data_IF_039391923103
#
_entry.id   IF_039391923103
#
_cell.length_a   1.000
_cell.length_b   1.000
_cell.length_c   1.000
_cell.angle_alpha   90.00
_cell.angle_beta   90.00
_cell.angle_gamma   90.00
#
_symmetry.space_group_name_H-M   'P 1'
#
loop_
_entity.id
_entity.type
_entity.pdbx_description
1 polymer ?
#
# COMPACT_ATOMS: atom_id res chain seq x y z
N UNK A 1 57.48 30.96 -11.36
CA UNK A 1 58.18 30.45 -10.29
C UNK A 1 57.73 29.77 -9.60
N UNK A 2 57.96 28.18 -9.07
CA UNK A 2 57.83 27.54 -7.99
C UNK A 2 55.97 27.87 -7.38
N UNK A 3 55.17 26.55 -7.80
CA UNK A 3 55.12 24.93 -7.08
C UNK A 3 54.26 25.37 -5.42
N UNK A 4 53.69 24.87 -5.32
CA UNK A 4 53.20 24.02 -4.08
C UNK A 4 51.60 23.50 -4.04
N UNK A 5 51.91 21.89 -3.62
CA UNK A 5 51.65 20.84 -4.12
C UNK A 5 50.09 21.36 -3.35
N UNK A 6 49.58 19.77 -3.66
CA UNK A 6 48.05 19.38 -3.66
C UNK A 6 48.25 18.30 -2.69
N UNK A 7 47.99 17.65 -1.82
CA UNK A 7 47.94 16.07 -1.32
C UNK A 7 46.36 15.67 -0.76
N UNK A 8 45.65 15.25 -2.46
CA UNK A 8 44.40 14.56 -2.46
C UNK A 8 44.55 12.89 -2.33
N UNK A 9 44.46 11.94 -1.52
CA UNK A 9 44.28 10.66 -1.61
C UNK A 9 43.44 10.09 -2.37
N UNK A 10 43.42 9.96 -3.84
CA UNK A 10 42.24 8.71 -4.58
C UNK A 10 43.26 7.39 -4.70
N UNK A 11 42.07 6.46 -4.62
CA UNK A 11 42.18 4.97 -4.64
C UNK A 11 42.28 5.31 -6.22
N UNK A 12 43.44 4.15 -6.60
CA UNK A 12 43.73 3.51 -7.72
C UNK A 12 42.27 2.25 -8.06
N UNK A 13 41.42 2.47 -8.96
CA UNK A 13 41.03 1.63 -10.17
C UNK A 13 40.92 1.52 -11.22
N UNK A 14 42.31 0.78 -11.29
CA UNK A 14 42.53 0.82 -12.78
C UNK A 14 41.53 -0.17 -14.06
N UNK A 15 40.75 0.74 -14.54
CA UNK A 15 40.06 0.18 -15.83
C UNK A 15 41.03 0.09 -16.71
N UNK A 16 41.27 -1.34 -17.88
CA UNK A 16 41.83 -1.80 -18.62
C UNK A 16 40.45 -1.43 -19.64
N UNK A 17 41.08 -0.46 -20.75
CA UNK A 17 40.41 -0.47 -22.18
C UNK A 17 41.08 -1.90 -22.40
N UNK A 18 40.52 -2.57 -22.96
CA UNK A 18 40.47 -3.10 -24.68
C UNK A 18 40.31 -2.58 -25.48
N UNK A 19 41.65 -2.46 -26.47
CA UNK A 19 41.24 -1.75 -28.05
C UNK A 19 41.19 -2.97 -28.34
N UNK A 20 40.49 -3.13 -29.52
CA UNK A 20 40.22 -4.45 -30.14
C UNK A 20 41.04 -3.65 -31.65
N UNK A 21 42.43 -3.90 -32.19
CA UNK A 21 42.37 -3.81 -33.51
C UNK A 21 42.31 -5.20 -34.61
N UNK A 22 42.08 -5.42 -35.56
CA UNK A 22 41.83 -6.06 -36.36
C UNK A 22 43.07 -6.49 -36.92
N UNK A 23 43.17 -7.73 -37.34
CA UNK A 23 44.40 -8.73 -37.85
C UNK A 23 45.10 -8.20 -39.45
N UNK A 24 45.71 -7.58 -39.88
CA UNK A 24 46.27 -8.45 -40.96
C UNK A 24 48.07 -8.17 -41.01
N UNK A 25 48.63 -9.44 -41.47
CA UNK A 25 49.22 -9.93 -42.27
C UNK A 25 51.06 -9.09 -41.73
N UNK A 26 51.86 -9.98 -41.60
CA UNK A 26 53.45 -10.01 -41.88
C UNK A 26 54.41 -10.06 -40.36
N UNK A 27 55.19 -11.30 -41.17
CA UNK A 27 56.11 -11.89 -39.48
C UNK A 27 57.55 -10.86 -39.12
N UNK A 28 57.53 -11.05 -38.07
CA UNK A 28 58.66 -10.17 -37.51
C UNK A 28 59.02 -11.08 -35.61
N UNK A 29 59.80 -10.88 -34.98
CA UNK A 29 60.66 -11.89 -34.87
C UNK A 29 60.13 -12.74 -33.77
N UNK A 30 61.46 -14.16 -33.13
CA UNK A 30 60.84 -14.32 -31.78
C UNK A 30 61.64 -13.77 -31.03
N UNK A 31 60.81 -13.34 -30.07
CA UNK A 31 60.85 -12.86 -28.52
C UNK A 31 60.85 -14.42 -27.82
N UNK A 32 62.38 -15.02 -27.61
CA UNK A 32 62.68 -15.37 -26.29
C UNK A 32 62.01 -15.56 -25.34
N UNK A 33 60.66 -16.07 -24.78
CA UNK A 33 60.25 -15.70 -23.37
C UNK A 33 60.97 -16.64 -22.86
N UNK A 34 61.83 -16.14 -21.70
CA UNK A 34 62.09 -16.76 -20.53
C UNK A 34 61.18 -17.43 -19.96
N UNK A 35 60.91 -18.92 -20.44
CA UNK A 35 60.05 -19.64 -19.55
C UNK A 35 60.90 -20.40 -18.21
N UNK A 36 60.62 -19.14 -16.88
CA UNK A 36 60.61 -19.46 -15.77
C UNK A 36 59.41 -20.92 -15.62
N UNK A 37 60.18 -21.70 -15.59
CA UNK A 37 59.39 -23.21 -15.37
C UNK A 37 59.22 -23.31 -13.94
N UNK A 38 58.20 -22.49 -14.18
CA UNK A 38 57.08 -22.58 -12.31
C UNK A 38 56.74 -24.33 -12.52
N UNK A 39 57.77 -24.87 -11.66
CA UNK A 39 57.64 -26.59 -10.65
C UNK A 39 55.53 -26.40 -11.15
N UNK A 40 55.25 -27.38 -11.59
CA UNK A 40 53.87 -27.44 -11.77
C UNK A 40 53.85 -28.66 -10.80
N UNK A 41 53.58 -28.28 -9.32
CA UNK A 41 53.10 -28.77 -8.63
C UNK A 41 51.56 -28.53 -9.24
N UNK A 42 50.91 -29.88 -9.72
CA UNK A 42 49.01 -29.71 -9.59
C UNK A 42 48.45 -29.50 -8.61
N UNK A 43 48.94 -28.22 -8.00
CA UNK A 43 47.57 -27.60 -6.80
C UNK A 43 46.42 -27.36 -7.79
N UNK A 44 44.97 -28.20 -7.65
CA UNK A 44 44.27 -27.97 -8.05
C UNK A 44 43.61 -26.50 -7.52
N UNK A 45 43.08 -25.50 -8.33
CA UNK A 45 42.70 -24.64 -8.43
C UNK A 45 41.13 -24.72 -8.45
N UNK A 46 40.62 -24.79 -6.75
CA UNK A 46 39.38 -24.89 -6.40
C UNK A 46 38.90 -23.56 -6.71
N UNK A 47 37.95 -23.09 -7.19
CA UNK A 47 37.20 -21.84 -7.58
C UNK A 47 35.86 -22.10 -6.41
N UNK A 48 35.65 -21.33 -5.34
CA UNK A 48 34.30 -21.36 -4.32
C UNK A 48 33.01 -21.11 -5.10
N UNK A 49 32.05 -21.28 -4.69
CA UNK A 49 30.67 -21.33 -5.22
C UNK A 49 30.12 -20.23 -5.11
N UNK A 50 29.26 -19.64 -6.36
CA UNK A 50 28.74 -18.33 -5.83
C UNK A 50 27.56 -18.77 -5.42
N UNK A 51 27.57 -17.41 -3.69
CA UNK A 51 26.34 -17.29 -3.19
C UNK A 51 25.39 -16.40 -3.38
N UNK A 52 24.00 -16.45 -3.24
CA UNK A 52 23.11 -15.48 -3.83
C UNK A 52 22.33 -14.94 -2.05
N UNK A 53 22.32 -13.75 -2.07
CA UNK A 53 21.57 -13.35 -0.93
C UNK A 53 20.44 -12.44 -1.11
N UNK A 54 19.46 -12.82 -0.26
CA UNK A 54 18.28 -11.54 0.01
C UNK A 54 18.47 -10.21 -0.27
N UNK A 55 17.85 -8.92 -0.04
CA UNK A 55 17.90 -7.69 -0.55
C UNK A 55 17.85 -7.22 0.60
N UNK A 56 17.44 -7.85 1.20
CA UNK A 56 17.22 -7.11 2.81
C UNK A 56 18.39 -7.63 4.17
N UNK A 57 19.03 -9.68 3.25
CA UNK A 57 20.02 -9.91 4.65
C UNK A 57 20.74 -9.11 5.07
N UNK A 58 21.68 -8.54 4.62
CA UNK A 58 22.71 -8.51 5.20
C UNK A 58 22.44 -6.83 6.05
N UNK A 59 21.50 -6.26 5.76
CA UNK A 59 21.00 -5.35 6.59
C UNK A 59 20.61 -5.96 8.50
N UNK A 60 20.06 -7.11 7.86
CA UNK A 60 19.24 -7.96 8.78
C UNK A 60 20.54 -8.84 10.00
N UNK A 61 21.92 -9.35 9.12
CA UNK A 61 22.44 -9.41 9.17
C UNK A 61 23.27 -8.56 10.70
N UNK A 62 23.21 -7.36 10.08
CA UNK A 62 23.86 -6.25 10.90
C UNK A 62 22.91 -5.34 11.90
N UNK A 63 21.93 -5.46 11.94
CA UNK A 63 20.28 -5.39 13.18
C UNK A 63 20.99 -6.52 13.94
N UNK A 64 21.35 -7.69 13.58
CA UNK A 64 21.66 -8.45 15.43
C UNK A 64 22.74 -8.46 15.59
N UNK A 65 23.67 -7.51 14.91
CA UNK A 65 24.70 -7.11 15.66
C UNK A 65 24.78 -5.82 16.89
N UNK A 66 23.17 -5.75 16.73
CA UNK A 66 23.36 -4.18 17.33
C UNK A 66 22.34 -4.79 18.48
N UNK A 67 22.61 -4.26 19.70
CA UNK A 67 21.62 -4.41 20.75
C UNK A 67 20.33 -3.21 20.82
N UNK A 68 19.71 -3.08 21.44
CA UNK A 68 18.69 -1.72 21.88
C UNK A 68 19.21 -0.89 22.62
N UNK A 69 19.50 0.48 22.44
CA UNK A 69 19.96 1.63 23.92
C UNK A 69 18.22 1.83 24.49
N UNK A 70 19.83 1.54 26.02
CA UNK A 70 18.85 1.28 27.23
C UNK A 70 18.36 3.17 27.49
N UNK A 71 19.51 3.70 27.19
CA UNK A 71 19.61 5.26 27.53
C UNK A 71 18.81 6.45 26.40
N UNK A 72 18.78 6.18 25.16
CA UNK A 72 17.64 6.28 24.21
C UNK A 72 16.65 6.48 24.12
N UNK A 73 15.98 7.32 24.10
CA UNK A 73 14.18 7.18 23.53
C UNK A 73 13.96 6.73 22.35
N UNK A 74 12.57 5.63 21.82
CA UNK A 74 12.31 4.80 20.58
C UNK A 74 12.82 5.84 19.47
N UNK A 75 13.17 5.08 18.45
CA UNK A 75 13.80 5.73 17.45
C UNK A 75 12.67 6.35 16.44
N UNK A 76 11.23 5.95 16.51
CA UNK A 76 10.04 6.88 16.12
C UNK A 76 10.23 8.39 16.63
N UNK A 77 11.15 8.47 17.30
CA UNK A 77 10.90 10.39 17.99
C UNK A 77 12.16 11.03 17.85
N UNK A 78 12.26 12.06 17.61
CA UNK A 78 12.99 12.95 17.37
C UNK A 78 13.95 13.55 18.89
N UNK A 79 15.25 13.08 18.31
CA UNK A 79 16.24 13.09 19.44
C UNK A 79 16.80 14.46 19.37
N UNK A 80 15.77 14.99 20.20
CA UNK A 80 16.05 16.30 20.96
C UNK A 80 15.46 17.02 22.28
N UNK A 81 16.39 17.12 23.23
CA UNK A 81 15.89 17.79 24.34
C UNK A 81 14.73 18.24 24.65
N UNK A 82 13.95 19.01 23.94
CA UNK A 82 13.00 19.73 24.08
C UNK A 82 11.36 18.86 23.37
N UNK A 83 11.92 17.51 22.61
CA UNK A 83 11.21 16.46 22.14
C UNK A 83 10.91 15.45 22.70
N UNK A 84 11.56 15.23 23.99
CA UNK A 84 11.81 13.63 24.43
C UNK A 84 10.76 13.80 25.34
N UNK A 85 9.97 12.19 25.09
CA UNK A 85 9.11 12.14 26.08
C UNK A 85 9.09 12.58 27.52
N UNK A 86 8.41 13.13 28.35
CA UNK A 86 7.94 12.50 29.64
C UNK A 86 7.12 12.00 29.93
N UNK A 87 6.38 11.22 29.52
CA UNK A 87 5.03 10.70 29.60
C UNK A 87 4.70 9.71 28.80
N UNK A 88 3.92 8.52 29.15
CA UNK A 88 3.19 7.77 28.07
C UNK A 88 2.15 8.24 27.61
N UNK A 89 1.23 9.30 27.94
CA UNK A 89 0.38 10.01 27.52
C UNK A 89 1.27 10.99 26.36
N UNK A 90 1.90 11.74 26.59
CA UNK A 90 2.49 12.39 25.68
C UNK A 90 3.49 11.87 24.36
N UNK A 91 4.09 10.48 24.79
CA UNK A 91 4.27 9.60 23.87
C UNK A 91 3.26 9.37 22.58
N UNK A 92 1.84 8.95 22.85
CA UNK A 92 0.92 8.63 22.76
C UNK A 92 0.51 10.18 21.75
N UNK A 93 0.18 11.28 22.38
CA UNK A 93 -0.33 12.20 21.55
C UNK A 93 0.75 12.83 20.62
N UNK A 94 2.39 12.28 20.86
CA UNK A 94 3.31 12.91 19.55
C UNK A 94 2.80 11.86 18.67
N UNK A 95 2.86 10.37 19.00
CA UNK A 95 2.33 9.52 17.87
C UNK A 95 1.08 9.77 16.70
N UNK A 96 0.37 9.90 17.79
CA UNK A 96 -1.19 10.47 16.99
C UNK A 96 -1.08 11.54 16.20
N UNK A 97 -0.41 12.63 16.17
CA UNK A 97 0.26 13.62 16.06
C UNK A 97 0.92 13.62 14.42
N UNK A 98 2.07 12.73 14.71
CA UNK A 98 2.94 12.63 13.50
C UNK A 98 2.25 12.02 13.25
N UNK A 99 0.72 10.94 13.14
CA UNK A 99 0.03 10.35 11.75
C UNK A 99 -0.91 11.08 11.44
N UNK A 100 -1.32 11.44 12.56
CA UNK A 100 -2.08 13.04 11.80
C UNK A 100 -1.64 13.85 10.52
N UNK A 101 -0.89 14.00 10.53
CA UNK A 101 0.17 14.91 9.40
C UNK A 101 0.28 13.77 8.27
N UNK A 102 0.85 12.80 8.52
CA UNK A 102 0.93 11.87 7.32
C UNK A 102 -0.53 12.10 6.94
N UNK A 103 -1.82 11.33 7.52
CA UNK A 103 -2.86 11.40 6.91
C UNK A 103 -3.05 12.99 5.89
N UNK A 104 -3.45 13.84 6.98
CA UNK A 104 -3.35 15.13 6.21
C UNK A 104 -2.76 15.08 4.74
N UNK A 105 -0.96 14.98 4.78
CA UNK A 105 0.08 14.87 3.33
C UNK A 105 -1.22 13.48 2.48
N UNK A 106 -1.64 12.92 3.12
CA UNK A 106 -2.00 11.91 1.87
C UNK A 106 -3.34 12.01 1.15
N UNK A 107 -4.17 13.05 2.22
CA UNK A 107 -5.78 14.19 1.73
C UNK A 107 -5.37 14.52 0.81
N UNK A 108 -4.00 15.30 1.05
CA UNK A 108 -3.49 16.66 -0.20
C UNK A 108 -3.13 15.82 -1.29
N UNK A 109 -2.37 15.15 -1.57
CA UNK A 109 -1.92 14.40 -2.32
C UNK A 109 -2.89 13.75 -3.16
N UNK A 110 -4.22 13.17 -2.67
CA UNK A 110 -5.05 12.45 -3.37
C UNK A 110 -6.15 13.38 -3.96
N UNK A 111 -6.52 14.59 -2.99
CA UNK A 111 -6.74 15.72 -3.63
C UNK A 111 -6.60 16.43 -4.73
N UNK A 112 -5.65 16.77 -4.71
CA UNK A 112 -4.56 17.34 -6.15
C UNK A 112 -3.20 16.29 -6.67
N UNK A 113 -3.74 15.41 -7.55
CA UNK A 113 -2.61 14.09 -8.10
C UNK A 113 -1.79 15.14 -8.83
N UNK A 114 -2.40 16.00 -9.54
CA UNK A 114 -1.84 16.82 -10.70
C UNK A 114 -0.60 17.14 -9.91
N UNK A 115 -0.23 17.71 -9.02
CA UNK A 115 1.13 18.56 -8.72
C UNK A 115 2.08 17.11 -8.37
N UNK A 116 2.00 15.71 -8.09
CA UNK A 116 2.41 14.63 -7.28
C UNK A 116 2.62 13.93 -9.01
N UNK A 117 2.36 13.86 -10.09
CA UNK A 117 2.58 12.69 -11.23
C UNK A 117 3.80 13.14 -11.42
N UNK A 118 4.77 14.08 -11.37
CA UNK A 118 5.57 14.34 -11.93
C UNK A 118 7.16 13.25 -11.25
N UNK A 119 7.46 12.22 -12.08
CA UNK A 119 8.26 11.25 -11.63
C UNK A 119 9.95 11.91 -11.67
N UNK A 120 10.78 11.85 -10.43
CA UNK A 120 11.89 12.35 -10.53
C UNK A 120 12.98 11.17 -10.36
N UNK A 121 12.13 10.02 -9.41
CA UNK A 121 13.03 9.17 -9.33
C UNK A 121 13.73 7.81 -10.43
N UNK A 122 15.04 8.35 -10.94
CA UNK A 122 15.46 6.92 -12.10
C UNK A 122 14.70 6.13 -12.15
N UNK A 123 13.96 5.06 -10.81
CA UNK A 123 13.16 3.53 -10.81
C UNK A 123 11.84 3.98 -10.41
N UNK A 124 10.66 3.61 -11.41
CA UNK A 124 9.44 3.73 -10.98
C UNK A 124 9.18 3.69 -9.28
N UNK A 125 8.91 4.41 -8.36
CA UNK A 125 8.13 3.99 -7.24
C UNK A 125 6.84 4.13 -6.66
N UNK A 126 5.73 2.86 -7.33
CA UNK A 126 4.36 3.27 -7.31
C UNK A 126 4.11 3.61 -5.78
N UNK A 127 4.59 3.20 -4.66
CA UNK A 127 4.08 3.73 -3.68
C UNK A 127 3.99 5.24 -3.11
N UNK A 128 5.07 5.51 -3.81
CA UNK A 128 5.00 7.07 -4.05
C UNK A 128 4.33 7.85 -4.20
N UNK A 129 3.44 7.21 -5.50
CA UNK A 129 2.63 7.83 -6.35
C UNK A 129 1.44 8.10 -6.06
N UNK A 130 0.47 8.91 -6.76
CA UNK A 130 -1.25 9.36 -5.64
C UNK A 130 -2.00 8.19 -6.23
N UNK A 131 -2.67 8.23 -5.06
CA UNK A 131 -3.96 6.98 -5.32
C UNK A 131 -5.11 7.49 -6.25
N UNK A 132 -5.59 6.60 -6.94
CA UNK A 132 -6.92 7.06 -8.06
C UNK A 132 -7.68 6.71 -6.92
N UNK A 133 -8.64 7.02 -7.02
CA UNK A 133 -10.10 6.22 -6.20
C UNK A 133 -11.49 7.03 -6.77
N UNK A 134 -10.91 7.67 -8.26
CA UNK A 134 -12.27 7.46 -9.23
C UNK A 134 -12.63 6.68 -9.71
N UNK A 135 -13.71 6.05 -10.17
CA UNK A 135 -13.92 4.84 -11.51
C UNK A 135 -13.33 5.24 -12.38
N UNK A 136 -12.41 4.95 -13.26
CA UNK A 136 -11.91 5.24 -14.63
C UNK A 136 -13.17 4.64 -15.67
N UNK A 137 -13.97 3.98 -15.55
CA UNK A 137 -14.94 3.27 -16.69
C UNK A 137 -16.30 3.59 -15.89
N UNK A 138 -17.02 5.30 -16.76
CA UNK A 138 -18.04 5.65 -16.00
C UNK A 138 -19.65 4.77 -17.12
N UNK A 139 -19.19 3.92 -17.97
CA UNK A 139 -20.06 3.31 -18.96
C UNK A 139 -20.54 1.71 -17.63
N UNK A 140 -22.19 1.78 -18.09
CA UNK A 140 -22.41 0.38 -17.59
C UNK A 140 -22.29 -1.11 -17.86
N UNK A 141 -21.04 -1.02 -17.31
CA UNK A 141 -20.69 -2.41 -17.65
C UNK A 141 -20.40 -3.20 -16.67
N UNK A 142 -20.08 -4.97 -16.75
CA UNK A 142 -19.72 -6.02 -16.07
C UNK A 142 -18.49 -5.08 -14.81
N UNK A 143 -17.19 -5.10 -15.88
CA UNK A 143 -16.12 -4.28 -15.61
C UNK A 143 -16.17 -3.02 -14.59
N UNK A 144 -16.64 -1.93 -14.55
CA UNK A 144 -17.03 -0.88 -14.10
C UNK A 144 -17.57 -1.40 -12.59
N UNK A 145 -18.74 -2.06 -12.59
CA UNK A 145 -19.08 -2.80 -11.52
C UNK A 145 -17.65 -3.42 -10.56
N UNK A 146 -16.89 -3.90 -10.90
CA UNK A 146 -16.21 -4.85 -10.43
C UNK A 146 -14.64 -3.57 -10.03
N UNK A 147 -14.82 -2.56 -10.88
CA UNK A 147 -13.70 -1.46 -10.62
C UNK A 147 -14.57 -0.85 -9.11
N UNK A 148 -15.84 -0.27 -9.12
CA UNK A 148 -16.15 0.16 -7.74
C UNK A 148 -15.99 -0.57 -6.55
N UNK A 149 -16.50 -2.09 -6.88
CA UNK A 149 -16.23 -2.99 -5.72
C UNK A 149 -14.80 -2.84 -5.41
N UNK A 150 -14.07 -2.34 -6.22
CA UNK A 150 -12.13 -2.71 -5.95
C UNK A 150 -12.13 -1.33 -4.65
N UNK A 151 -12.43 -0.18 -5.27
CA UNK A 151 -12.75 0.92 -4.78
C UNK A 151 -13.87 1.04 -3.43
N UNK A 152 -14.43 0.09 -3.04
CA UNK A 152 -15.54 -0.09 -1.91
C UNK A 152 -15.98 1.05 -1.87
N UNK A 153 -16.30 1.32 -3.05
CA UNK A 153 -17.66 2.57 -3.04
C UNK A 153 -19.06 1.80 -3.27
N UNK A 154 -19.57 1.36 -2.38
CA UNK A 154 -20.95 0.70 -1.28
C UNK A 154 -22.17 1.37 -2.60
N UNK A 155 -22.45 2.56 -2.27
CA UNK A 155 -23.42 3.00 -2.49
C UNK A 155 -23.48 3.13 -4.36
N UNK A 156 -22.56 3.79 -4.88
CA UNK A 156 -22.52 3.71 -6.60
C UNK A 156 -22.60 2.07 -6.72
N UNK A 157 -22.04 0.93 -6.33
CA UNK A 157 -21.84 -0.11 -6.73
C UNK A 157 -23.37 -1.22 -6.56
N UNK A 158 -24.00 -0.64 -5.47
CA UNK A 158 -25.29 -1.18 -5.93
C UNK A 158 -26.49 -0.21 -6.84
N UNK A 159 -26.43 1.13 -6.83
CA UNK A 159 -26.86 2.08 -7.81
C UNK A 159 -26.56 1.25 -9.10
N UNK A 160 -25.85 0.82 -9.47
CA UNK A 160 -25.18 0.32 -10.82
C UNK A 160 -25.83 -1.22 -10.78
N UNK A 161 -25.41 -2.12 -9.81
CA UNK A 161 -26.14 -3.37 -9.15
C UNK A 161 -27.76 -3.08 -10.32
N UNK A 162 -28.71 -2.79 -9.36
CA UNK A 162 -29.88 -1.75 -9.75
C UNK A 162 -30.28 -1.55 -11.37
N UNK A 163 -29.38 -1.11 -11.83
CA UNK A 163 -29.25 -0.34 -13.16
C UNK A 163 -29.29 -1.87 -13.96
N UNK A 164 -27.91 -3.04 -13.67
CA UNK A 164 -28.29 -3.96 -14.32
C UNK A 164 -29.47 -4.84 -14.10
N UNK A 165 -30.05 -4.66 -12.49
CA UNK A 165 -31.41 -5.41 -12.59
C UNK A 165 -32.25 -4.73 -13.49
N UNK A 166 -33.11 -3.72 -14.03
CA UNK A 166 -33.72 -2.87 -14.25
C UNK A 166 -33.42 -2.85 -15.98
N UNK A 167 -32.37 -3.69 -16.62
CA UNK A 167 -31.93 -3.58 -17.85
C UNK A 167 -31.73 -4.90 -18.50
N UNK A 168 -32.13 -5.81 -17.70
CA UNK A 168 -32.47 -7.18 -17.51
C UNK A 168 -31.29 -8.31 -17.62
N UNK A 169 -29.77 -6.82 -17.69
CA UNK A 169 -28.64 -7.58 -18.33
C UNK A 169 -28.43 -9.06 -16.60
N UNK A 170 -27.71 -10.33 -17.09
CA UNK A 170 -26.89 -11.08 -16.31
C UNK A 170 -25.52 -10.30 -16.10
N UNK A 171 -25.41 -10.44 -14.62
CA UNK A 171 -24.41 -9.84 -13.71
C UNK A 171 -23.71 -11.44 -13.45
N UNK A 172 -22.45 -11.98 -13.81
CA UNK A 172 -21.58 -12.88 -13.03
C UNK A 172 -21.79 -12.88 -11.55
N UNK A 173 -21.80 -14.62 -11.20
CA UNK A 173 -22.39 -15.02 -10.07
C UNK A 173 -20.85 -14.38 -9.10
N UNK A 174 -19.60 -14.16 -9.58
CA UNK A 174 -18.49 -14.27 -8.94
C UNK A 174 -18.79 -12.48 -8.54
N UNK A 175 -18.96 -11.47 -9.77
CA UNK A 175 -19.22 -10.15 -9.24
C UNK A 175 -20.41 -10.12 -8.68
N UNK A 176 -21.16 -10.29 -8.30
CA UNK A 176 -22.52 -10.41 -7.01
C UNK A 176 -21.97 -10.69 -5.79
N UNK A 177 -20.90 -12.15 -5.75
CA UNK A 177 -20.54 -12.76 -4.56
C UNK A 177 -19.47 -11.30 -4.13
N UNK A 178 -18.99 -10.77 -4.67
CA UNK A 178 -17.78 -9.41 -4.35
C UNK A 178 -18.66 -8.39 -3.75
N UNK A 179 -19.54 -8.41 -3.98
CA UNK A 179 -20.44 -7.06 -4.06
C UNK A 179 -20.88 -7.36 -2.39
N UNK A 180 -21.66 -8.72 -2.49
CA UNK A 180 -21.99 -8.92 -1.27
C UNK A 180 -21.21 -8.49 -0.39
N UNK A 181 -19.71 -9.55 -0.59
CA UNK A 181 -18.34 -9.40 0.39
C UNK A 181 -18.46 -8.18 0.70
N UNK A 182 -18.72 -7.23 -0.03
CA UNK A 182 -18.17 -5.31 0.32
C UNK A 182 -19.56 -4.77 1.12
N UNK A 183 -21.00 -5.72 0.53
CA UNK A 183 -21.84 -5.22 1.71
C UNK A 183 -21.98 -5.50 3.41
N UNK A 184 -21.73 -7.36 3.28
CA UNK A 184 -21.27 -7.87 4.12
C UNK A 184 -20.47 -6.67 5.66
N UNK A 185 -19.30 -6.70 4.67
CA UNK A 185 -18.09 -6.00 5.33
C UNK A 185 -18.53 -4.82 5.96
N UNK A 186 -19.16 -3.52 5.14
CA UNK A 186 -19.38 -2.47 5.21
C UNK A 186 -20.62 -2.07 5.94
N UNK A 187 -21.48 -3.00 6.65
CA UNK A 187 -22.59 -3.43 6.74
C UNK A 187 -23.43 -2.48 5.82
N UNK A 188 -23.57 -1.75 5.13
CA UNK A 188 -23.96 -0.74 4.27
C UNK A 188 -23.95 0.21 3.95
N UNK A 189 -22.74 0.93 4.05
CA UNK A 189 -22.23 1.95 4.97
C UNK A 189 -20.97 2.09 3.99
N UNK A 190 -20.80 3.48 3.24
CA UNK A 190 -19.28 3.68 2.88
C UNK A 190 -18.63 4.00 3.63
N UNK A 191 -17.29 3.08 3.59
CA UNK A 191 -16.12 3.64 4.10
C UNK A 191 -16.49 5.57 4.64
N UNK A 192 -15.49 5.36 6.24
CA UNK A 192 -15.78 6.92 6.57
C UNK A 192 -15.02 7.74 5.71
N UNK A 193 -15.17 9.02 5.43
CA UNK A 193 -14.59 10.32 4.23
C UNK A 193 -13.50 10.78 5.15
N UNK A 194 -13.24 9.96 5.90
CA UNK A 194 -11.68 10.63 6.34
C UNK A 194 -10.41 10.89 5.06
N UNK A 195 -11.45 10.68 3.80
CA UNK A 195 -10.26 10.46 2.63
C UNK A 195 -11.08 11.90 1.35
N UNK A 196 -12.15 12.06 1.90
CA UNK A 196 -12.72 13.11 0.94
C UNK A 196 -12.91 14.26 1.54
N UNK A 197 -12.19 15.70 1.20
CA UNK A 197 -12.56 16.76 1.81
C UNK A 197 -13.30 17.37 0.73
N UNK A 198 -14.35 16.90 -0.38
CA UNK A 198 -15.01 17.77 -0.99
C UNK A 198 -15.28 19.10 -0.56
N UNK A 199 -14.44 20.14 -0.40
CA UNK A 199 -15.17 21.20 -0.15
C UNK A 199 -15.98 21.63 -1.65
N UNK A 200 -17.45 21.45 -1.01
CA UNK A 200 -18.48 22.18 -1.71
C UNK A 200 -18.00 23.85 -1.29
N UNK A 201 -17.83 24.52 -2.10
CA UNK A 201 -17.29 26.19 -1.93
C UNK A 201 -19.18 26.18 -1.89
N UNK A 202 -19.62 26.53 -1.00
CA UNK A 202 -21.03 27.52 -0.43
C UNK A 202 -21.05 27.40 0.84
N UNK A 203 -20.76 28.94 1.05
CA UNK A 203 -21.38 29.06 2.73
C UNK A 203 -20.04 29.28 3.31
N UNK A 204 -19.76 29.87 3.53
CA UNK A 204 -18.89 30.63 4.44
C UNK A 204 -19.15 32.53 4.38
N UNK A 205 -20.62 32.28 5.33
CA UNK A 205 -21.13 33.92 5.51
C UNK A 205 -22.35 33.08 6.83
N UNK A 206 -21.98 33.91 8.02
CA UNK A 206 -22.33 33.68 9.38
C UNK A 206 -21.75 32.14 10.09
N UNK A 207 -21.68 32.32 10.91
CA UNK A 207 -21.86 32.95 11.93
C UNK A 207 -20.52 33.54 12.98
N UNK A 208 -20.04 34.52 14.35
CA UNK A 208 -19.75 34.72 15.22
C UNK A 208 -21.13 34.90 16.36
N UNK A 209 -21.04 34.43 17.00
CA UNK A 209 -21.92 34.55 19.02
C UNK A 209 -22.38 33.52 19.37
N UNK A 210 -22.12 33.29 20.60
CA UNK A 210 -22.98 32.83 21.54
C UNK A 210 -22.50 31.00 21.78
N UNK A 211 -21.61 31.11 22.06
CA UNK A 211 -21.60 30.56 23.76
C UNK A 211 -22.75 29.64 24.05
N UNK A 212 -22.41 28.21 25.02
CA UNK A 212 -22.84 27.27 25.66
C UNK A 212 -24.01 26.53 24.93
N UNK A 213 -23.60 25.97 24.79
CA UNK A 213 -24.43 24.13 24.66
C UNK A 213 -23.41 22.85 24.61
N UNK A 214 -23.38 22.00 25.90
CA UNK A 214 -22.65 21.02 25.80
C UNK A 214 -23.06 19.70 25.46
N UNK A 215 -23.29 19.81 24.09
CA UNK A 215 -23.57 18.41 23.27
C UNK A 215 -22.65 17.57 23.20
N UNK A 216 -22.23 16.73 24.38
CA UNK A 216 -21.34 15.68 24.32
C UNK A 216 -21.35 14.75 22.93
N UNK A 217 -20.42 15.15 22.30
CA UNK A 217 -20.10 14.48 20.69
C UNK A 217 -20.26 12.74 21.56
N UNK A 218 -21.07 12.07 20.62
CA UNK A 218 -21.52 10.80 21.13
C UNK A 218 -20.66 9.82 19.92
N UNK A 219 -19.25 10.43 20.02
CA UNK A 219 -18.65 9.30 19.05
C UNK A 219 -17.95 8.39 19.74
N UNK A 220 -18.44 7.90 21.21
CA UNK A 220 -17.66 6.79 21.97
C UNK A 220 -18.92 6.08 22.16
N UNK A 221 -19.82 5.79 21.00
CA UNK A 221 -20.48 5.00 21.81
C UNK A 221 -21.09 3.21 20.41
N UNK A 222 -19.84 3.48 19.80
CA UNK A 222 -20.32 2.66 18.61
C UNK A 222 -19.73 1.02 18.74
N UNK A 223 -19.44 1.15 20.44
CA UNK A 223 -18.84 -0.35 20.32
C UNK A 223 -19.78 -1.72 20.94
N UNK A 224 -21.28 -0.77 21.17
CA UNK A 224 -22.39 -1.82 21.64
C UNK A 224 -23.10 -1.51 20.69
N UNK A 225 -23.82 -1.61 19.87
CA UNK A 225 -24.85 -1.91 18.93
C UNK A 225 -24.54 -2.86 17.49
N UNK A 226 -25.82 -3.76 17.81
CA UNK A 226 -26.18 -4.19 16.45
C UNK A 226 -25.83 -3.65 15.14
N UNK A 227 -24.93 -3.79 14.41
CA UNK A 227 -24.37 -3.41 13.05
C UNK A 227 -25.06 -3.68 12.17
N UNK A 228 -25.96 -4.95 11.95
CA UNK A 228 -26.48 -5.44 11.38
C UNK A 228 -27.97 -4.48 11.19
N UNK A 229 -28.00 -4.26 10.32
CA UNK A 229 -29.72 -3.46 10.13
C UNK A 229 -30.44 -4.33 9.33
N UNK A 230 -32.00 -4.78 10.12
CA UNK A 230 -33.00 -5.79 9.64
C UNK A 230 -33.33 -4.94 8.23
N UNK A 231 -33.73 -5.79 7.05
CA UNK A 231 -34.04 -4.73 5.54
C UNK A 231 -32.44 -4.28 5.00
N UNK A 232 -31.49 -4.51 4.97
CA UNK A 232 -30.51 -4.09 4.32
C UNK A 232 -30.26 -4.91 2.97
N UNK A 233 -29.37 -3.42 2.07
CA UNK A 233 -29.06 -3.99 1.07
C UNK A 233 -28.64 -5.47 0.87
N UNK A 234 -27.42 -6.24 1.59
CA UNK A 234 -27.14 -7.20 1.45
C UNK A 234 -28.35 -8.59 1.52
N UNK A 235 -29.25 -8.25 2.54
CA UNK A 235 -30.51 -9.15 2.49
C UNK A 235 -31.43 -8.97 1.29
N UNK A 236 -31.34 -7.61 0.71
CA UNK A 236 -32.09 -7.54 -0.70
C UNK A 236 -31.51 -8.67 -1.82
N UNK A 237 -30.08 -7.84 -2.30
CA UNK A 237 -29.52 -8.69 -3.48
C UNK A 237 -29.26 -10.32 -3.40
N UNK A 238 -29.29 -10.57 -1.89
CA UNK A 238 -29.10 -11.74 -1.69
C UNK A 238 -30.39 -12.91 -1.86
N UNK A 239 -31.92 -11.89 -1.76
CA UNK A 239 -33.04 -12.44 -1.96
C UNK A 239 -33.15 -12.05 -3.46
N UNK A 240 -32.56 -11.40 -4.41
CA UNK A 240 -32.72 -11.20 -5.34
C UNK A 240 -32.20 -12.18 -6.58
N UNK A 241 -30.98 -12.67 -5.98
CA UNK A 241 -29.94 -13.16 -6.83
C UNK A 241 -30.42 -14.80 -7.04
N UNK A 242 -30.49 -14.69 -8.69
CA UNK A 242 -31.16 -16.09 -8.76
C UNK A 242 -30.66 -17.51 -8.50
N UNK A 243 -29.52 -17.45 -8.28
CA UNK A 243 -28.28 -18.46 -7.94
C UNK A 243 -27.49 -18.67 -7.04
N UNK A 244 -27.76 -18.93 -6.05
CA UNK A 244 -27.02 -19.31 -4.89
C UNK A 244 -26.03 -20.02 -4.10
N UNK A 245 -24.81 -20.22 -4.49
CA UNK A 245 -23.89 -20.89 -3.91
C UNK A 245 -23.28 -20.96 -2.67
N UNK A 246 -22.28 -21.85 -2.29
CA UNK A 246 -21.59 -21.84 -0.71
C UNK A 246 -21.25 -20.43 -0.25
N UNK A 247 -20.51 -19.95 -1.07
CA UNK A 247 -20.00 -18.77 -0.44
C UNK A 247 -20.84 -17.67 -0.36
N UNK A 248 -22.03 -17.42 -1.26
CA UNK A 248 -22.95 -16.50 -0.69
C UNK A 248 -23.94 -16.59 0.66
N UNK A 249 -23.83 -17.88 1.52
CA UNK A 249 -24.46 -18.33 2.06
C UNK A 249 -23.38 -18.10 2.94
N UNK A 250 -22.05 -18.16 3.09
CA UNK A 250 -20.96 -18.24 3.85
C UNK A 250 -20.52 -16.59 4.46
N UNK A 251 -20.47 -15.98 3.33
CA UNK A 251 -20.58 -14.64 3.14
C UNK A 251 -21.91 -14.10 4.67
N UNK A 252 -22.85 -14.42 4.26
CA UNK A 252 -24.33 -13.59 4.56
C UNK A 252 -23.70 -14.38 6.31
N UNK A 253 -23.27 -15.74 6.25
CA UNK A 253 -23.22 -16.16 8.05
C UNK A 253 -21.93 -15.51 8.71
N UNK A 254 -21.42 -15.43 8.38
CA UNK A 254 -19.74 -15.04 9.02
C UNK A 254 -20.06 -12.92 9.46
N UNK A 255 -20.79 -12.41 8.31
CA UNK A 255 -21.19 -10.94 8.57
C UNK A 255 -22.36 -10.18 8.93
N UNK A 256 -23.18 -11.45 8.66
CA UNK A 256 -24.49 -11.32 9.31
C UNK A 256 -24.82 -12.04 10.58
N UNK A 257 -25.49 -11.17 11.43
CA UNK A 257 -25.70 -11.64 12.64
C UNK A 257 -26.47 -12.83 12.36
N UNK A 258 -26.51 -14.18 13.07
CA UNK A 258 -27.28 -15.21 13.05
C UNK A 258 -28.76 -14.99 13.74
N UNK A 259 -29.54 -14.42 12.78
CA UNK A 259 -30.60 -13.87 13.29
C UNK A 259 -31.39 -15.58 12.38
N UNK A 260 -31.84 -16.32 13.59
CA UNK A 260 -32.58 -17.88 13.50
C UNK A 260 -33.37 -18.26 12.29
N UNK A 261 -33.52 -17.32 11.45
CA UNK A 261 -34.01 -16.98 10.30
C UNK A 261 -33.17 -17.63 8.84
N UNK A 262 -31.50 -17.38 8.83
CA UNK A 262 -31.23 -17.50 7.91
C UNK A 262 -30.36 -19.45 7.93
N UNK A 263 -30.28 -19.82 9.50
CA UNK A 263 -29.80 -21.24 9.44
C UNK A 263 -30.84 -22.46 9.14
N UNK A 264 -32.23 -21.78 8.64
CA UNK A 264 -33.24 -22.51 8.59
C UNK A 264 -33.13 -22.37 6.79
N UNK A 265 -32.94 -21.33 6.40
CA UNK A 265 -32.84 -21.66 5.08
C UNK A 265 -31.31 -22.24 4.31
N UNK A 266 -30.50 -22.46 5.00
CA UNK A 266 -29.38 -23.35 4.79
C UNK A 266 -29.78 -24.80 4.69
N UNK A 267 -30.32 -25.17 5.97
CA UNK A 267 -31.02 -26.57 6.25
C UNK A 267 -32.03 -27.01 4.82
N UNK A 268 -32.50 -26.23 4.48
CA UNK A 268 -33.62 -26.77 2.95
C UNK A 268 -32.91 -25.99 1.66
N UNK A 269 -31.42 -25.90 1.94
CA UNK A 269 -30.74 -25.93 0.24
C UNK A 269 -29.61 -27.13 0.37
N UNK A 270 -29.30 -27.83 1.95
CA UNK A 270 -29.05 -29.19 1.58
C UNK A 270 -30.02 -30.09 0.93
#
# INVERSE_FOLDING_TARGET
GTERQKAVSRLSVSHRKVLVQVVNGHQLPRMTLCMTTVVTGLEELVIPKKKTWDKVSILQAFAYTVNGDTTAAPYAFQDDPYRVQTSSIESRSFLLAKKSGENAAKCIINSHPKYFQKEIAELHISCLMPAYFEPQIEDISEAALREQIKLKKVKASVDMFDHFLQAGTTVSLETTNSLLDLLCYSGDQDPSADYYFQQSEKSEELEEDTQENNEKSKKAGHQFGVIWRAKNNAERIFTVKPEKNTHSYYTMIRNGELTRRWWLSLQAAQ
#
